data_IF_204758109830
#
_entry.id   IF_204758109830
#
_cell.length_a   1.000
_cell.length_b   1.000
_cell.length_c   1.000
_cell.angle_alpha   90.00
_cell.angle_beta   90.00
_cell.angle_gamma   90.00
#
_symmetry.space_group_name_H-M   'P 1'
#
loop_
_entity.id
_entity.type
_entity.pdbx_description
1 polymer ?
#
# COMPACT_ATOMS: atom_id res chain seq x y z
N UNK A 1 14.34 3.97 -19.17
CA UNK A 1 13.05 4.53 -19.68
C UNK A 1 11.75 5.00 -19.11
N UNK A 2 11.67 4.02 -18.04
CA UNK A 2 9.93 4.65 -17.44
C UNK A 2 10.86 5.97 -16.60
N UNK A 3 11.81 6.46 -16.61
CA UNK A 3 12.28 7.71 -15.95
C UNK A 3 12.19 8.92 -16.68
N UNK A 4 11.76 9.69 -17.83
CA UNK A 4 11.39 10.47 -18.57
C UNK A 4 10.17 10.88 -19.14
N UNK A 5 9.30 10.58 -18.51
CA UNK A 5 7.98 10.84 -19.29
C UNK A 5 6.79 11.55 -18.09
N UNK A 6 7.12 12.90 -17.51
CA UNK A 6 6.08 13.33 -16.45
C UNK A 6 6.79 14.46 -17.29
N UNK A 7 5.69 15.87 -17.85
CA UNK A 7 5.40 16.90 -17.97
C UNK A 7 4.11 17.20 -18.19
N UNK A 8 3.26 17.39 -17.25
CA UNK A 8 2.24 19.05 -17.05
C UNK A 8 1.88 19.61 -16.13
N UNK A 9 2.76 20.96 -16.31
CA UNK A 9 1.27 21.92 -16.31
C UNK A 9 1.21 22.91 -14.69
N UNK A 10 2.07 22.11 -13.56
CA UNK A 10 2.75 22.74 -12.47
C UNK A 10 3.74 22.12 -12.15
N UNK A 11 5.12 22.99 -12.14
CA UNK A 11 6.42 21.94 -12.10
C UNK A 11 7.15 21.90 -11.02
N UNK A 12 6.59 22.48 -10.16
CA UNK A 12 7.12 22.73 -8.51
C UNK A 12 6.06 23.35 -7.87
N UNK A 13 5.55 22.95 -6.26
CA UNK A 13 4.58 23.41 -5.57
C UNK A 13 5.90 23.71 -4.22
N UNK A 14 5.91 24.96 -3.93
CA UNK A 14 6.83 24.51 -2.05
C UNK A 14 5.07 24.81 -1.05
N UNK A 15 4.95 23.37 -0.42
CA UNK A 15 4.03 23.53 0.58
C UNK A 15 4.59 24.21 1.87
N UNK A 16 5.82 24.12 2.50
CA UNK A 16 6.62 24.59 3.50
C UNK A 16 7.88 24.65 3.37
N UNK A 17 8.30 26.55 3.08
CA UNK A 17 9.69 27.11 3.42
C UNK A 17 10.66 26.16 3.99
N UNK A 18 10.24 25.34 5.02
CA UNK A 18 11.42 25.06 5.96
C UNK A 18 10.81 25.76 7.00
N UNK A 19 10.49 25.28 8.44
CA UNK A 19 9.69 25.60 9.44
C UNK A 19 10.67 24.85 10.87
N UNK A 20 11.47 25.01 11.91
CA UNK A 20 11.50 24.97 13.07
C UNK A 20 10.45 24.44 13.73
N UNK A 21 10.42 23.05 13.96
CA UNK A 21 9.92 22.14 14.53
C UNK A 21 9.80 22.32 16.24
N UNK A 22 9.64 23.17 17.03
CA UNK A 22 9.59 23.91 18.12
C UNK A 22 9.20 22.31 19.27
N UNK A 23 8.29 21.75 18.81
CA UNK A 23 7.93 20.31 19.14
C UNK A 23 8.81 19.64 19.60
N UNK A 24 9.57 19.27 18.84
CA UNK A 24 10.50 17.89 18.44
C UNK A 24 11.95 18.73 18.97
N UNK A 25 12.06 17.95 20.12
CA UNK A 25 13.70 18.13 20.73
C UNK A 25 14.44 17.38 19.66
N UNK A 26 15.66 18.38 19.09
CA UNK A 26 16.97 17.86 18.14
C UNK A 26 17.24 16.29 18.83
N UNK A 27 17.52 16.45 20.16
CA UNK A 27 18.39 14.94 20.90
C UNK A 27 17.70 14.11 20.54
N UNK A 28 16.17 14.05 20.95
CA UNK A 28 15.48 12.70 20.68
C UNK A 28 15.44 12.41 19.35
N UNK A 29 15.06 13.35 18.24
CA UNK A 29 15.42 12.74 16.93
C UNK A 29 15.76 11.97 16.36
N UNK A 30 17.30 12.61 17.09
CA UNK A 30 18.74 11.89 16.56
C UNK A 30 19.12 10.86 16.94
N UNK A 31 18.52 10.41 18.21
CA UNK A 31 18.61 9.15 19.00
C UNK A 31 17.52 8.17 18.29
N UNK A 32 16.27 8.30 17.55
CA UNK A 32 15.39 7.86 17.04
C UNK A 32 16.22 7.43 15.38
N UNK A 33 17.00 8.17 14.94
CA UNK A 33 17.79 7.97 13.51
C UNK A 33 18.94 7.29 13.98
N UNK A 34 19.65 7.24 14.99
CA UNK A 34 20.71 5.98 15.13
C UNK A 34 20.46 5.03 15.23
N UNK A 35 18.84 4.64 15.61
CA UNK A 35 18.49 3.41 16.18
C UNK A 35 18.07 2.81 14.87
N UNK A 36 17.49 3.45 13.82
CA UNK A 36 16.55 2.81 12.59
C UNK A 36 16.78 2.96 11.63
N UNK A 37 17.66 4.61 11.56
CA UNK A 37 18.28 4.59 9.89
C UNK A 37 19.82 5.32 10.21
N UNK A 38 20.97 4.60 10.73
CA UNK A 38 22.33 5.13 11.28
C UNK A 38 23.10 5.42 10.15
N UNK A 39 22.43 5.38 8.79
CA UNK A 39 23.20 5.83 7.85
C UNK A 39 22.71 7.25 7.01
N UNK A 40 22.01 7.69 7.78
CA UNK A 40 21.12 9.25 7.26
C UNK A 40 21.58 10.04 8.41
N UNK A 41 23.15 10.54 8.03
CA UNK A 41 23.95 11.21 8.83
C UNK A 41 25.35 11.82 7.47
N UNK A 42 25.74 13.00 7.81
CA UNK A 42 26.73 13.10 6.77
C UNK A 42 27.76 14.02 8.23
N UNK A 43 28.90 14.65 8.04
CA UNK A 43 29.92 15.04 8.47
C UNK A 43 30.37 16.15 7.87
N UNK A 44 30.56 17.71 7.85
CA UNK A 44 30.55 18.37 7.52
C UNK A 44 31.97 19.46 8.49
N UNK A 45 33.45 19.26 7.59
CA UNK A 45 34.26 19.38 8.13
C UNK A 45 34.53 21.15 8.73
N UNK A 46 34.79 21.72 9.09
CA UNK A 46 35.73 22.89 10.18
C UNK A 46 35.96 23.76 7.95
N UNK A 47 35.57 24.81 8.09
CA UNK A 47 36.12 25.91 7.17
C UNK A 47 35.70 25.64 5.84
N UNK A 48 34.57 24.62 5.47
CA UNK A 48 34.11 24.27 4.13
C UNK A 48 32.79 24.67 4.03
N UNK A 49 32.34 25.05 2.51
CA UNK A 49 31.38 24.97 2.24
C UNK A 49 30.59 23.60 1.78
N UNK A 50 29.98 22.78 2.20
CA UNK A 50 29.58 21.50 1.93
C UNK A 50 28.60 21.29 1.32
N UNK A 51 28.08 20.18 0.10
CA UNK A 51 26.90 20.23 -0.64
C UNK A 51 26.51 18.81 -0.35
N UNK A 52 25.53 18.42 0.13
CA UNK A 52 24.58 16.85 -0.46
C UNK A 52 23.37 17.08 -0.85
N UNK A 53 23.92 16.09 -2.09
CA UNK A 53 22.59 16.42 -3.02
C UNK A 53 22.21 15.21 -2.72
N UNK A 54 20.69 14.82 -3.20
CA UNK A 54 19.36 13.88 -2.74
C UNK A 54 18.69 13.80 -4.14
N UNK A 55 19.06 12.83 -5.13
CA UNK A 55 18.03 12.50 -5.97
C UNK A 55 16.42 12.54 -5.57
N UNK A 56 15.52 13.36 -6.48
CA UNK A 56 14.18 13.31 -6.14
C UNK A 56 13.27 12.74 -7.69
N UNK A 57 12.39 11.69 -7.31
CA UNK A 57 11.99 11.21 -8.39
C UNK A 57 10.82 11.75 -8.97
N UNK A 58 9.97 11.70 -10.10
CA UNK A 58 9.12 12.74 -10.47
C UNK A 58 8.16 12.38 -10.01
N UNK A 59 7.00 13.34 -9.96
CA UNK A 59 5.46 13.09 -9.20
C UNK A 59 5.78 12.79 -7.42
N UNK A 60 6.68 13.45 -6.61
CA UNK A 60 7.27 13.55 -4.80
C UNK A 60 6.38 14.37 -4.48
N UNK A 61 5.56 14.08 -3.88
CA UNK A 61 5.47 15.11 -2.45
C UNK A 61 6.89 14.30 -1.34
N UNK A 62 7.46 15.50 -0.85
CA UNK A 62 8.74 15.11 -0.55
C UNK A 62 9.16 16.10 1.21
N UNK A 63 8.75 15.24 1.46
CA UNK A 63 9.02 15.53 3.42
C UNK A 63 10.56 15.90 3.99
N UNK A 64 11.22 16.70 4.56
CA UNK A 64 12.34 16.71 4.44
C UNK A 64 12.84 16.87 6.05
N UNK A 65 13.30 16.01 6.43
CA UNK A 65 14.17 17.13 8.28
C UNK A 65 15.55 16.66 8.35
N UNK A 66 15.87 17.79 8.56
CA UNK A 66 17.36 18.14 9.31
C UNK A 66 17.50 18.18 10.73
N UNK A 67 17.99 17.67 11.50
CA UNK A 67 19.05 18.25 12.61
C UNK A 67 20.38 18.30 12.69
N UNK A 68 21.03 19.02 13.42
CA UNK A 68 23.00 18.67 13.84
C UNK A 68 23.02 18.24 15.41
N UNK A 69 23.63 17.36 15.49
CA UNK A 69 24.34 17.08 16.78
C UNK A 69 24.97 18.46 18.00
N UNK A 70 25.46 19.28 16.99
CA UNK A 70 25.95 20.69 17.76
C UNK A 70 25.78 21.53 17.10
N UNK A 71 25.77 22.63 17.78
CA UNK A 71 25.85 24.36 17.40
C UNK A 71 25.05 24.41 16.46
N UNK A 72 24.21 26.10 15.99
CA UNK A 72 23.42 26.55 15.57
C UNK A 72 24.33 26.27 13.77
N UNK A 73 23.64 25.83 12.74
CA UNK A 73 24.27 25.90 10.97
C UNK A 73 23.70 27.02 10.29
N UNK A 74 24.42 27.90 9.43
CA UNK A 74 24.13 28.16 8.03
C UNK A 74 23.85 27.60 7.26
N UNK A 75 22.73 27.46 6.84
CA UNK A 75 21.81 26.29 6.05
C UNK A 75 21.25 26.63 4.78
N UNK A 76 21.14 26.37 3.57
CA UNK A 76 20.34 26.38 2.28
C UNK A 76 19.70 25.08 1.48
N UNK A 77 18.46 25.47 1.42
CA UNK A 77 18.45 23.94 1.21
C UNK A 77 17.50 24.24 -0.03
N UNK A 78 17.64 23.72 -1.57
CA UNK A 78 17.02 24.38 -2.58
C UNK A 78 16.98 23.18 -3.44
N UNK A 79 15.59 23.09 -4.18
CA UNK A 79 15.31 21.79 -4.76
C UNK A 79 15.52 21.78 -6.85
N UNK A 80 16.51 21.78 -7.28
CA UNK A 80 16.85 21.62 -8.64
C UNK A 80 16.48 20.97 -9.30
N UNK A 81 15.42 21.51 -10.45
CA UNK A 81 14.73 20.18 -11.72
C UNK A 81 16.02 19.85 -12.57
N UNK A 82 15.95 18.91 -13.46
CA UNK A 82 16.59 17.96 -14.18
C UNK A 82 16.67 18.39 -15.53
N UNK A 83 15.53 19.54 -15.87
CA UNK A 83 14.88 19.75 -17.25
C UNK A 83 16.01 20.55 -18.00
N UNK A 84 15.75 20.30 -19.15
CA UNK A 84 16.29 21.99 -20.25
C UNK A 84 16.70 22.97 -20.21
N UNK A 85 15.65 23.42 -18.63
CA UNK A 85 15.97 24.94 -18.03
C UNK A 85 17.17 25.29 -16.38
N UNK A 86 17.00 23.77 -16.10
CA UNK A 86 17.59 24.04 -14.23
C UNK A 86 16.87 24.56 -13.80
N UNK A 87 15.54 24.85 -13.75
CA UNK A 87 15.31 25.62 -12.45
C UNK A 87 15.39 25.38 -10.58
N UNK A 88 15.89 25.92 -10.39
CA UNK A 88 16.69 26.02 -9.23
C UNK A 88 15.16 26.59 -8.11
N UNK A 89 14.94 26.34 -7.09
CA UNK A 89 13.76 26.49 -6.37
C UNK A 89 14.25 26.63 -4.69
N UNK A 90 14.00 28.15 -4.34
CA UNK A 90 15.08 27.78 -2.85
C UNK A 90 14.00 27.48 -2.22
N UNK A 91 13.98 27.04 -1.29
CA UNK A 91 13.32 25.86 0.01
C UNK A 91 13.43 26.52 1.16
N UNK A 92 14.61 27.07 2.20
CA UNK A 92 14.76 27.45 2.76
C UNK A 92 16.24 28.17 2.42
N UNK A 93 16.47 29.33 3.07
CA UNK A 93 17.82 29.89 3.53
C UNK A 93 17.84 30.78 4.24
N UNK A 94 18.75 30.19 5.61
CA UNK A 94 18.83 30.88 7.33
C UNK A 94 20.43 31.00 7.73
N UNK A 95 20.94 32.28 8.11
CA UNK A 95 22.39 31.59 9.25
C UNK A 95 21.94 31.62 10.46
N UNK A 96 22.80 30.89 11.03
CA UNK A 96 22.60 30.92 12.68
C UNK A 96 21.44 29.87 13.35
N UNK A 97 20.85 29.20 11.88
CA UNK A 97 19.61 28.24 12.63
C UNK A 97 19.70 27.25 13.68
N UNK A 98 19.40 27.06 14.84
CA UNK A 98 19.16 25.98 15.78
C UNK A 98 19.15 24.89 15.94
N UNK A 99 19.37 24.32 14.43
CA UNK A 99 19.02 22.99 14.28
C UNK A 99 19.63 22.39 15.27
N UNK A 100 20.57 22.43 15.85
CA UNK A 100 20.96 21.78 17.35
C UNK A 100 19.78 21.71 18.26
N UNK A 101 18.76 23.03 18.39
CA UNK A 101 17.96 22.51 19.49
C UNK A 101 16.74 21.96 18.82
N UNK A 102 16.53 22.47 17.71
CA UNK A 102 14.86 21.71 17.17
C UNK A 102 15.29 21.51 15.87
N UNK A 103 14.24 20.74 15.34
CA UNK A 103 14.23 19.69 13.84
C UNK A 103 13.65 21.04 12.56
N UNK A 104 14.83 21.52 11.99
CA UNK A 104 14.26 21.95 10.59
C UNK A 104 13.72 20.96 9.66
N UNK A 105 12.16 21.25 9.55
CA UNK A 105 11.32 19.96 8.89
C UNK A 105 10.97 21.02 7.19
N UNK A 106 10.79 20.61 6.18
CA UNK A 106 9.69 21.54 5.24
C UNK A 106 9.42 20.40 4.09
N UNK A 107 8.51 20.67 3.49
CA UNK A 107 7.90 19.48 2.49
C UNK A 107 7.27 20.55 0.75
N UNK A 108 7.79 19.95 -0.15
CA UNK A 108 7.51 20.52 -1.46
C UNK A 108 6.87 19.44 -2.32
N UNK A 109 6.08 19.91 -3.35
CA UNK A 109 5.64 18.91 -4.12
C UNK A 109 6.10 19.44 -5.51
N UNK A 110 7.17 17.79 -6.27
CA UNK A 110 7.45 18.20 -7.56
C UNK A 110 7.00 17.48 -8.45
N UNK A 111 6.57 17.27 -10.11
CA UNK A 111 6.19 16.88 -11.00
C UNK A 111 7.37 16.42 -11.58
N UNK A 112 8.30 17.54 -11.84
CA UNK A 112 9.73 16.68 -12.57
C UNK A 112 10.96 16.09 -11.92
N UNK A 113 11.27 15.49 -12.21
CA UNK A 113 13.12 14.97 -11.60
C UNK A 113 13.58 15.74 -11.34
N UNK A 114 14.23 15.59 -10.37
CA UNK A 114 15.51 16.93 -9.94
C UNK A 114 15.96 16.23 -8.68
N UNK A 115 16.62 17.14 -7.82
CA UNK A 115 17.59 17.21 -6.79
C UNK A 115 17.63 18.01 -5.93
N UNK A 116 17.10 17.44 -4.50
CA UNK A 116 16.98 18.14 -2.99
C UNK A 116 18.80 18.14 -2.81
N UNK A 117 18.90 19.72 -2.75
CA UNK A 117 20.12 19.95 -2.45
C UNK A 117 20.51 20.78 -0.71
N UNK A 118 21.42 20.28 -0.20
CA UNK A 118 21.36 20.43 1.23
C UNK A 118 22.46 20.93 1.45
N UNK A 119 22.71 22.60 1.82
CA UNK A 119 24.19 23.42 1.25
C UNK A 119 24.55 23.55 3.14
N UNK A 120 25.21 23.11 3.33
CA UNK A 120 25.67 23.94 4.76
C UNK A 120 26.85 24.80 4.46
N UNK A 121 26.70 26.43 4.81
CA UNK A 121 27.75 26.79 4.79
C UNK A 121 28.63 26.45 6.52
N UNK A 122 29.59 26.26 6.76
CA UNK A 122 30.70 25.92 7.31
C UNK A 122 31.94 26.88 7.66
N UNK A 123 31.57 28.04 6.98
CA UNK A 123 33.48 28.83 6.14
C UNK A 123 33.18 29.30 7.56
N UNK A 124 32.72 29.72 7.96
CA UNK A 124 32.71 30.43 9.20
C UNK A 124 33.10 29.96 10.75
N UNK A 125 32.85 28.80 10.90
CA UNK A 125 33.08 28.10 12.28
C UNK A 125 34.15 27.49 12.17
N UNK A 126 34.83 27.17 13.50
CA UNK A 126 36.00 26.45 13.61
C UNK A 126 36.24 24.50 13.80
N UNK A 127 34.70 24.36 14.18
CA UNK A 127 34.41 22.90 14.42
C UNK A 127 33.68 22.09 13.59
N UNK A 128 33.63 20.73 13.14
CA UNK A 128 32.95 19.81 12.20
C UNK A 128 31.63 19.62 12.59
N UNK A 129 30.42 19.54 12.12
CA UNK A 129 29.18 19.60 12.25
C UNK A 129 28.32 18.03 11.50
N UNK A 130 27.80 17.52 12.29
CA UNK A 130 27.39 15.93 12.00
C UNK A 130 25.80 16.69 12.33
N UNK A 131 25.73 16.23 10.75
CA UNK A 131 23.97 16.38 10.59
C UNK A 131 23.42 15.12 9.95
N UNK A 132 21.88 14.95 11.21
CA UNK A 132 21.36 14.30 10.73
C UNK A 132 20.23 14.33 10.06
N UNK A 133 19.10 13.57 9.51
CA UNK A 133 18.21 13.80 7.78
C UNK A 133 17.34 12.79 7.48
N UNK A 134 16.36 13.21 7.62
CA UNK A 134 14.93 12.12 7.18
C UNK A 134 14.20 12.89 5.50
N UNK A 135 14.09 12.08 4.58
CA UNK A 135 13.66 12.03 3.26
C UNK A 135 13.02 10.95 2.95
N UNK A 136 11.27 11.92 3.09
CA UNK A 136 10.53 10.73 2.58
C UNK A 136 9.78 10.72 1.45
N UNK A 137 10.16 9.80 0.66
CA UNK A 137 9.15 9.50 -0.83
C UNK A 137 8.79 9.00 -0.89
N UNK A 138 6.80 8.96 -1.29
CA UNK A 138 5.93 8.42 -1.43
C UNK A 138 6.00 7.06 -2.67
N UNK A 139 6.90 6.30 -3.17
CA UNK A 139 6.90 5.34 -4.59
C UNK A 139 5.72 4.63 -4.76
N UNK A 140 5.26 5.53 -5.71
CA UNK A 140 4.26 4.48 -6.54
C UNK A 140 3.92 3.33 -6.96
N UNK A 141 5.57 3.17 -7.36
CA UNK A 141 6.23 1.94 -7.49
C UNK A 141 6.24 1.27 -6.54
N UNK A 142 5.62 1.36 -5.67
CA UNK A 142 5.08 -0.06 -4.48
C UNK A 142 3.97 0.11 -4.05
N UNK A 143 2.67 0.75 -4.80
CA UNK A 143 1.28 0.43 -4.82
C UNK A 143 0.53 -0.11 -5.80
N UNK A 144 0.55 -1.39 -5.40
CA UNK A 144 -0.49 -2.69 -5.91
C UNK A 144 -1.79 -2.12 -7.01
N UNK A 145 -2.27 -0.57 -6.12
CA UNK A 145 -3.32 -0.49 -7.21
C UNK A 145 -3.01 0.86 -8.13
N UNK A 146 -2.16 1.36 -7.81
CA UNK A 146 -1.55 2.43 -9.11
C UNK A 146 -1.42 1.02 -10.16
N UNK A 147 -0.38 0.25 -9.99
CA UNK A 147 0.27 -0.99 -11.09
C UNK A 147 -1.07 -1.48 -11.67
N UNK A 148 -1.82 -1.50 -10.89
CA UNK A 148 -3.37 -2.58 -11.61
C UNK A 148 -3.74 -1.32 -12.32
N UNK A 149 -4.32 0.02 -12.18
CA UNK A 149 -5.12 1.07 -12.90
C UNK A 149 -4.28 1.13 -14.19
N UNK A 150 -2.60 1.29 -13.92
CA UNK A 150 -1.81 1.75 -14.91
C UNK A 150 -1.76 0.61 -16.31
N UNK A 151 -1.89 -0.88 -15.55
CA UNK A 151 -1.99 -1.82 -16.37
C UNK A 151 -3.15 -1.85 -17.29
N UNK A 152 -4.01 -1.54 -16.24
CA UNK A 152 -5.84 -1.74 -16.95
C UNK A 152 -5.64 -0.56 -17.93
N UNK A 153 -5.47 0.60 -18.12
CA UNK A 153 -5.10 1.40 -19.33
C UNK A 153 -3.67 1.17 -20.22
N UNK A 154 -2.97 0.66 -19.60
CA UNK A 154 -2.01 0.34 -20.81
C UNK A 154 -2.33 -0.85 -21.73
N UNK A 155 -3.24 -1.29 -21.49
CA UNK A 155 -3.26 -2.99 -22.22
C UNK A 155 -4.62 -2.31 -22.83
N UNK A 156 -5.70 -1.20 -22.79
CA UNK A 156 -6.91 -0.50 -23.54
C UNK A 156 -6.09 -0.12 -24.50
N UNK A 157 -4.61 0.20 -24.67
CA UNK A 157 -3.93 1.36 -25.67
C UNK A 157 -3.71 0.56 -26.72
N UNK A 158 -2.72 -0.33 -25.90
CA UNK A 158 -0.96 -0.92 -26.34
C UNK A 158 -1.60 -2.12 -26.74
N UNK A 159 -2.64 -2.82 -27.04
CA UNK A 159 -2.70 -4.31 -27.73
C UNK A 159 -3.00 -4.23 -29.40
N UNK A 160 -2.01 -4.91 -30.22
CA UNK A 160 -1.03 -5.75 -29.73
C UNK A 160 0.51 -4.85 -29.11
N UNK A 161 1.49 -6.13 -28.35
CA UNK A 161 2.42 -5.40 -27.15
C UNK A 161 3.90 -4.82 -27.52
N UNK A 162 3.59 -4.64 -29.23
CA UNK A 162 5.05 -4.34 -29.65
C UNK A 162 4.73 -2.77 -30.64
N UNK A 163 4.56 -1.78 -29.77
CA UNK A 163 4.96 -0.86 -30.75
C UNK A 163 5.66 -0.07 -29.52
N UNK A 164 6.44 0.66 -29.86
CA UNK A 164 7.13 1.80 -29.34
C UNK A 164 6.74 3.04 -29.08
N UNK A 165 5.81 2.84 -27.55
CA UNK A 165 4.80 4.21 -27.37
C UNK A 165 5.64 5.58 -27.66
N UNK A 166 4.92 6.55 -28.03
CA UNK A 166 5.51 7.70 -28.17
C UNK A 166 5.28 9.00 -26.73
N UNK A 167 6.24 9.81 -26.82
CA UNK A 167 5.69 10.31 -25.40
C UNK A 167 4.25 11.07 -25.08
N UNK A 168 4.02 11.89 -26.31
CA UNK A 168 2.12 12.09 -26.59
C UNK A 168 1.34 10.93 -26.23
N UNK A 169 1.26 9.93 -26.13
CA UNK A 169 0.31 8.82 -26.10
C UNK A 169 0.38 8.91 -24.99
N UNK A 170 1.82 8.58 -24.15
CA UNK A 170 2.29 7.82 -22.96
C UNK A 170 1.52 9.23 -21.81
N UNK A 171 1.85 10.40 -22.61
CA UNK A 171 0.81 11.57 -21.41
C UNK A 171 -0.26 11.68 -21.11
N UNK A 172 -1.07 10.80 -22.20
CA UNK A 172 -2.49 10.38 -22.86
C UNK A 172 -2.78 9.43 -21.40
N UNK A 173 -2.46 8.23 -21.49
CA UNK A 173 -2.45 7.45 -20.66
C UNK A 173 -2.41 7.99 -19.63
N UNK A 174 -1.26 8.34 -19.21
CA UNK A 174 -1.42 8.84 -17.22
C UNK A 174 -2.67 9.89 -17.12
N UNK A 175 -2.63 10.71 -17.86
CA UNK A 175 -3.99 11.82 -17.72
C UNK A 175 -5.29 10.79 -17.72
N UNK A 176 -5.41 9.71 -18.26
CA UNK A 176 -6.87 9.23 -18.02
C UNK A 176 -6.04 7.92 -16.66
N UNK A 177 -5.01 7.34 -16.47
CA UNK A 177 -4.98 6.98 -14.99
C UNK A 177 -5.34 7.67 -13.97
N UNK A 178 -4.19 9.31 -13.99
CA UNK A 178 -4.90 9.62 -12.62
C UNK A 178 -6.37 10.51 -12.84
N UNK A 179 -6.82 10.67 -13.78
CA UNK A 179 -8.49 10.69 -14.20
C UNK A 179 -9.52 10.02 -12.95
N UNK A 180 -8.63 8.78 -13.65
CA UNK A 180 -9.49 7.38 -12.99
C UNK A 180 -9.19 7.13 -11.65
N UNK A 181 -8.12 7.45 -10.96
CA UNK A 181 -7.62 7.71 -9.46
C UNK A 181 -8.29 8.53 -8.79
N UNK A 182 -8.89 9.99 -9.60
CA UNK A 182 -9.93 11.20 -9.03
C UNK A 182 -11.10 10.48 -8.86
N UNK A 183 -11.40 10.13 -9.54
CA UNK A 183 -12.62 9.54 -9.77
C UNK A 183 -12.88 8.33 -8.87
N UNK A 184 -12.01 7.09 -8.75
CA UNK A 184 -11.97 6.63 -7.34
C UNK A 184 -11.72 6.90 -6.08
N UNK A 185 -10.82 8.12 -5.34
CA UNK A 185 -11.29 8.70 -4.26
C UNK A 185 -11.95 9.21 -4.02
N UNK A 186 -12.69 9.92 -5.05
CA UNK A 186 -14.20 10.81 -5.49
C UNK A 186 -15.50 9.91 -5.18
N UNK A 187 -15.28 8.38 -5.15
CA UNK A 187 -16.29 7.41 -5.30
C UNK A 187 -17.01 7.35 -6.71
N UNK A 188 -16.82 8.43 -7.93
CA UNK A 188 -17.89 8.58 -8.80
C UNK A 188 -17.46 7.41 -10.22
N UNK A 189 -16.31 6.12 -10.06
CA UNK A 189 -16.16 5.30 -10.64
C UNK A 189 -17.09 4.29 -10.58
N UNK A 190 -17.48 4.05 -11.78
CA UNK A 190 -18.52 2.73 -11.76
C UNK A 190 -17.99 1.31 -11.63
N UNK A 191 -18.93 -0.05 -10.87
CA UNK A 191 -18.03 -0.90 -10.79
C UNK A 191 -17.82 -1.47 -12.14
N UNK A 192 -18.53 -1.41 -13.36
CA UNK A 192 -17.81 -1.82 -14.52
C UNK A 192 -16.59 -1.58 -14.74
N UNK A 193 -16.38 -0.01 -14.56
CA UNK A 193 -14.65 0.12 -14.72
C UNK A 193 -13.80 -0.38 -14.12
N UNK A 194 -14.28 -0.45 -12.92
CA UNK A 194 -13.17 -1.41 -11.71
C UNK A 194 -13.02 -2.94 -11.99
N UNK A 195 -13.84 -3.27 -13.22
CA UNK A 195 -14.11 -4.82 -13.18
C UNK A 195 -12.61 -4.92 -13.59
N UNK A 196 -11.47 -4.61 -14.34
CA UNK A 196 -10.72 -5.39 -14.72
C UNK A 196 -9.52 -5.27 -13.44
N UNK A 197 -9.76 -4.09 -12.23
CA UNK A 197 -9.27 -4.31 -11.35
C UNK A 197 -9.32 -5.38 -10.00
N UNK A 198 -10.11 -6.16 -10.66
CA UNK A 198 -10.65 -7.19 -9.92
C UNK A 198 -9.82 -8.34 -9.61
N UNK A 199 -9.02 -8.49 -10.58
CA UNK A 199 -7.38 -9.23 -10.55
C UNK A 199 -6.66 -8.81 -9.65
N UNK A 200 -6.77 -7.97 -9.05
CA UNK A 200 -5.54 -6.78 -8.52
C UNK A 200 -6.04 -7.43 -7.09
N UNK A 201 -7.27 -7.28 -7.20
CA UNK A 201 -7.64 -7.04 -5.74
C UNK A 201 -7.96 -9.18 -5.03
N UNK A 202 -7.91 -10.02 -6.43
CA UNK A 202 -8.07 -11.23 -6.13
C UNK A 202 -6.67 -11.93 -6.08
N UNK A 203 -5.74 -11.53 -7.01
CA UNK A 203 -4.18 -11.78 -6.69
C UNK A 203 -3.41 -11.46 -6.00
N UNK A 204 -3.47 -10.24 -5.15
CA UNK A 204 -2.42 -9.89 -4.41
C UNK A 204 -3.21 -9.39 -3.23
N UNK A 205 -2.27 -9.65 -1.80
CA UNK A 205 -2.73 -9.32 -0.33
C UNK A 205 -2.73 -7.84 -0.33
N UNK A 206 -3.65 -7.21 -0.32
CA UNK A 206 -3.96 -5.77 -0.64
C UNK A 206 -4.62 -5.24 1.00
N UNK A 207 -3.45 -4.18 1.35
CA UNK A 207 -3.38 -3.09 2.61
C UNK A 207 -4.00 -2.47 2.56
N UNK A 208 -5.61 -2.32 1.64
CA UNK A 208 -6.43 -1.37 1.23
C UNK A 208 -5.78 0.22 2.11
N UNK A 209 -5.82 0.18 3.51
CA UNK A 209 -5.64 1.44 4.17
C UNK A 209 -4.26 2.08 3.26
N UNK A 210 -3.02 1.32 3.59
CA UNK A 210 -2.23 1.89 2.96
C UNK A 210 -1.64 2.02 1.21
N UNK A 211 -2.69 1.81 0.41
CA UNK A 211 -2.45 1.96 -0.77
C UNK A 211 -3.38 3.10 -1.03
N UNK A 212 -4.35 3.47 -0.24
CA UNK A 212 -5.32 4.43 -0.73
C UNK A 212 -4.49 5.92 -0.37
N UNK A 213 -3.84 5.42 1.29
CA UNK A 213 -2.99 6.71 1.91
C UNK A 213 -2.05 6.99 0.85
N UNK A 214 -1.25 6.11 -0.41
CA UNK A 214 -0.17 6.11 -0.86
C UNK A 214 -0.90 6.87 -2.19
N UNK A 215 -2.05 6.73 -2.75
CA UNK A 215 -2.87 7.36 -4.00
C UNK A 215 -3.21 8.87 -3.27
N UNK A 216 -3.22 8.72 -2.13
CA UNK A 216 -3.82 10.38 -1.63
C UNK A 216 -2.53 11.35 -1.64
N UNK A 217 -1.18 10.66 -1.13
CA UNK A 217 -0.30 11.48 -1.18
C UNK A 217 0.68 12.25 -2.54
N UNK A 218 0.16 10.70 -3.72
CA UNK A 218 0.87 10.94 -4.71
C UNK A 218 -0.33 11.99 -5.75
N UNK A 219 -1.06 13.31 -5.02
CA UNK A 219 -2.57 14.02 -5.79
C UNK A 219 -1.66 15.21 -5.77
N UNK A 220 -1.41 15.99 -6.61
CA UNK A 220 -1.56 17.61 -6.74
C UNK A 220 -2.93 17.93 -6.53
N UNK A 221 -3.31 18.75 -5.32
CA UNK A 221 -4.58 19.39 -4.99
C UNK A 221 -4.82 20.36 -5.69
N UNK A 222 -5.69 19.97 -7.09
CA UNK A 222 -6.26 21.26 -8.18
C UNK A 222 -7.11 22.19 -7.60
N UNK A 223 -7.80 22.10 -6.33
CA UNK A 223 -8.58 22.57 -5.68
C UNK A 223 -8.70 24.37 -5.39
N UNK A 224 -7.11 24.47 -5.21
CA UNK A 224 -6.41 25.75 -5.22
C UNK A 224 -6.86 26.81 -6.17
N UNK A 225 -7.71 26.15 -7.38
CA UNK A 225 -7.49 27.70 -8.21
C UNK A 225 -9.05 28.14 -8.18
N UNK A 226 -10.01 27.35 -7.49
CA UNK A 226 -11.23 28.05 -7.59
C UNK A 226 -11.87 28.57 -6.12
N UNK A 227 -11.30 28.21 -5.41
CA UNK A 227 -11.61 28.92 -4.07
C UNK A 227 -10.67 30.01 -3.02
N UNK A 228 -9.96 30.35 -3.61
CA UNK A 228 -8.91 31.65 -3.26
C UNK A 228 -8.98 33.11 -3.41
N UNK A 229 -10.10 33.29 -3.84
CA UNK A 229 -11.22 34.59 -4.10
C UNK A 229 -11.19 35.50 -3.49
N UNK A 230 -11.59 34.75 -2.25
CA UNK A 230 -12.78 35.02 -1.09
C UNK A 230 -11.76 34.45 0.23
N UNK A 231 -11.51 35.94 1.02
CA UNK A 231 -11.18 36.17 2.24
C UNK A 231 -10.60 35.25 3.27
N UNK A 232 -9.46 35.74 3.96
CA UNK A 232 -8.55 35.36 5.35
C UNK A 232 -9.37 34.95 6.10
N UNK A 233 -10.07 32.79 6.34
CA UNK A 233 -9.83 32.71 7.48
C UNK A 233 -9.15 31.37 7.26
N UNK A 234 -8.38 30.98 8.44
CA UNK A 234 -7.44 29.57 8.87
C UNK A 234 -7.03 28.74 7.46
N UNK A 235 -5.73 28.55 7.43
CA UNK A 235 -5.13 27.73 6.80
C UNK A 235 -4.90 26.31 7.49
N UNK A 236 -6.33 25.92 7.50
CA UNK A 236 -5.73 24.39 7.57
C UNK A 236 -5.82 23.52 6.19
N UNK A 237 -4.60 22.73 6.58
CA UNK A 237 -4.44 22.19 5.67
C UNK A 237 -5.18 21.25 4.88
N UNK A 238 -5.22 21.26 3.44
CA UNK A 238 -6.02 20.68 2.61
C UNK A 238 -5.71 19.10 2.30
N UNK A 239 -4.34 18.61 3.42
CA UNK A 239 -4.70 16.87 3.79
C UNK A 239 -5.95 16.02 3.41
N UNK A 240 -5.98 15.50 3.09
CA UNK A 240 -7.26 14.86 2.84
C UNK A 240 -7.48 13.99 4.50
N UNK A 241 -8.99 14.35 4.88
CA UNK A 241 -9.06 14.16 6.48
C UNK A 241 -8.85 12.97 6.42
N UNK A 242 -8.84 12.11 7.79
CA UNK A 242 -8.99 11.08 7.70
C UNK A 242 -9.98 10.06 7.66
N UNK A 243 -11.43 11.36 7.70
CA UNK A 243 -12.71 10.73 7.46
C UNK A 243 -12.74 10.28 5.77
N UNK A 244 -11.80 11.53 4.89
CA UNK A 244 -12.19 10.70 3.75
C UNK A 244 -11.39 9.78 3.06
N UNK A 245 -10.36 9.36 4.10
CA UNK A 245 -9.29 8.01 4.08
C UNK A 245 -9.92 6.95 4.42
N UNK A 246 -10.82 6.94 5.43
CA UNK A 246 -11.40 6.10 5.86
C UNK A 246 -12.87 5.76 5.04
N UNK A 247 -13.34 6.64 4.23
CA UNK A 247 -14.60 6.39 3.78
C UNK A 247 -13.82 5.86 2.32
N UNK A 248 -13.10 6.02 1.53
CA UNK A 248 -12.66 5.52 0.45
C UNK A 248 -11.70 4.06 1.11
N UNK A 249 -11.48 3.65 2.20
CA UNK A 249 -10.88 2.50 2.51
C UNK A 249 -12.33 1.75 2.80
N UNK A 250 -13.53 1.72 2.80
CA UNK A 250 -14.49 1.18 3.17
C UNK A 250 -15.08 0.76 2.04
N UNK A 251 -15.37 2.01 0.85
CA UNK A 251 -15.43 1.66 -0.76
C UNK A 251 -14.71 -0.05 -1.72
N UNK A 252 -13.58 0.76 -0.93
CA UNK A 252 -12.63 -0.54 -1.94
C UNK A 252 -12.37 -1.94 -0.92
N UNK A 253 -12.65 -1.96 0.36
CA UNK A 253 -12.86 -3.19 1.28
C UNK A 253 -14.42 -4.17 1.06
N UNK A 254 -15.21 -2.98 0.17
CA UNK A 254 -16.64 -3.67 -0.04
C UNK A 254 -16.52 -4.12 -1.50
N UNK A 255 -15.46 -3.30 -2.16
CA UNK A 255 -15.26 -4.29 -3.75
C UNK A 255 -14.96 -5.01 -3.69
N UNK A 256 -13.42 -5.35 -3.16
CA UNK A 256 -12.49 -6.27 -2.62
C UNK A 256 -13.59 -7.67 -2.22
N UNK A 257 -14.60 -7.34 -1.07
CA UNK A 257 -15.40 -8.50 -1.05
C UNK A 257 -15.88 -9.15 -2.27
N UNK A 258 -16.34 -7.76 -3.27
CA UNK A 258 -17.37 -7.84 -4.05
C UNK A 258 -16.65 -9.03 -5.18
N UNK A 259 -15.35 -8.85 -5.43
CA UNK A 259 -14.72 -8.93 -6.39
C UNK A 259 -14.14 -10.86 -5.61
N UNK A 260 -14.99 -11.00 -5.01
CA UNK A 260 -14.60 -12.58 -4.01
C UNK A 260 -15.59 -13.56 -4.43
N UNK A 261 -16.77 -12.16 -4.17
CA UNK A 261 -17.92 -13.61 -3.97
C UNK A 261 -17.95 -15.19 -5.22
N UNK A 262 -17.83 -14.50 -6.52
CA UNK A 262 -17.90 -15.75 -7.38
C UNK A 262 -16.71 -16.92 -6.86
N UNK A 263 -15.74 -16.48 -6.56
CA UNK A 263 -14.97 -17.18 -5.74
C UNK A 263 -15.23 -18.28 -4.46
N UNK A 264 -15.97 -17.01 -3.34
CA UNK A 264 -16.11 -17.76 -2.59
C UNK A 264 -17.38 -19.13 -2.83
N UNK A 265 -18.38 -18.29 -3.75
CA UNK A 265 -19.34 -19.33 -3.89
C UNK A 265 -19.16 -20.98 -4.77
N UNK A 266 -17.83 -20.46 -5.45
CA UNK A 266 -17.12 -21.85 -6.65
C UNK A 266 -16.17 -22.97 -5.36
N UNK A 267 -16.22 -22.12 -4.48
CA UNK A 267 -15.09 -22.70 -3.41
C UNK A 267 -16.26 -23.56 -2.27
N UNK A 268 -17.21 -23.02 -2.02
CA UNK A 268 -18.38 -24.01 -1.31
C UNK A 268 -18.80 -25.16 -2.18
N UNK A 269 -19.54 -24.89 -3.58
CA UNK A 269 -19.28 -25.68 -4.74
C UNK A 269 -18.73 -26.98 -4.77
N UNK A 270 -17.42 -26.23 -4.97
CA UNK A 270 -16.39 -27.62 -5.20
C UNK A 270 -16.48 -28.94 -3.76
N UNK A 271 -16.39 -27.91 -3.50
CA UNK A 271 -15.72 -28.73 -1.59
C UNK A 271 -16.96 -29.48 -0.69
N UNK A 272 -18.26 -29.47 -1.62
CA UNK A 272 -19.96 -29.70 -0.73
C UNK A 272 -19.53 -29.63 0.98
N UNK A 273 -19.04 -27.84 1.04
CA UNK A 273 -19.17 -27.46 1.89
C UNK A 273 -20.47 -27.07 2.95
N UNK A 274 -21.15 -26.84 2.11
CA UNK A 274 -22.91 -26.95 2.51
C UNK A 274 -23.84 -27.79 2.00
N UNK A 275 -24.66 -28.05 3.25
CA UNK A 275 -25.59 -29.36 2.68
C UNK A 275 -26.42 -29.07 1.30
N UNK A 276 -26.74 -30.14 0.69
CA UNK A 276 -27.32 -29.78 -0.29
C UNK A 276 -28.68 -29.34 -0.60
N UNK A 277 -29.35 -29.81 0.67
CA UNK A 277 -30.38 -29.16 1.18
C UNK A 277 -31.20 -28.11 2.30
N UNK A 278 -29.55 -27.19 1.91
CA UNK A 278 -29.73 -25.83 2.34
C UNK A 278 -30.02 -24.80 0.99
N UNK A 279 -31.10 -24.59 1.55
CA UNK A 279 -31.53 -23.22 0.11
C UNK A 279 -31.24 -22.12 1.04
N UNK A 280 -30.04 -21.92 0.88
CA UNK A 280 -29.57 -20.80 1.49
C UNK A 280 -29.66 -19.71 0.44
N UNK A 281 -31.06 -19.41 1.03
CA UNK A 281 -31.54 -17.70 -0.07
C UNK A 281 -30.14 -16.48 0.09
N UNK A 282 -29.61 -16.56 0.80
CA UNK A 282 -28.02 -15.48 0.97
C UNK A 282 -27.07 -15.65 0.10
N UNK A 283 -26.93 -17.04 -0.31
CA UNK A 283 -26.13 -17.60 -1.99
C UNK A 283 -26.84 -17.34 -3.06
N UNK A 284 -27.91 -17.80 -2.75
CA UNK A 284 -28.85 -17.24 -4.18
C UNK A 284 -29.28 -15.31 -4.55
N UNK A 285 -28.97 -14.68 -2.91
CA UNK A 285 -29.13 -13.27 -2.85
C UNK A 285 -27.92 -13.07 -3.72
N UNK A 286 -26.96 -13.30 -3.37
CA UNK A 286 -25.50 -12.93 -3.78
C UNK A 286 -25.06 -13.17 -4.98
N UNK A 287 -25.39 -14.44 -5.71
CA UNK A 287 -25.47 -14.82 -7.06
C UNK A 287 -25.91 -13.57 -8.30
N UNK A 288 -26.85 -13.64 -7.18
CA UNK A 288 -27.70 -12.34 -7.99
C UNK A 288 -27.09 -10.83 -8.43
N UNK A 289 -25.91 -10.46 -7.12
CA UNK A 289 -25.94 -9.18 -6.88
C UNK A 289 -24.88 -8.98 -8.45
N UNK A 290 -25.86 -8.27 -9.35
CA UNK A 290 -25.12 -7.56 -10.53
C UNK A 290 -25.76 -6.58 -11.26
N UNK A 291 -25.55 -5.28 -10.32
CA UNK A 291 -25.14 -4.19 -11.00
C UNK A 291 -24.26 -3.10 -11.05
N UNK A 292 -23.58 -3.72 -11.84
CA UNK A 292 -22.35 -3.13 -12.32
C UNK A 292 -22.05 -1.50 -13.11
N UNK A 293 -23.60 -0.86 -12.59
CA UNK A 293 -23.46 0.47 -13.27
C UNK A 293 -24.00 1.25 -11.97
N UNK A 294 -23.78 0.28 -10.92
CA UNK A 294 -23.14 1.14 -9.32
C UNK A 294 -22.17 2.08 -9.37
N UNK A 295 -21.96 3.24 -8.72
CA UNK A 295 -21.03 4.30 -8.49
C UNK A 295 -20.09 3.08 -6.85
N UNK A 296 -19.03 3.74 -7.25
CA UNK A 296 -18.21 2.97 -5.93
C UNK A 296 -18.85 3.90 -4.70
N UNK A 297 -18.76 4.59 -4.78
CA UNK A 297 -19.83 5.39 -3.85
C UNK A 297 -21.29 5.10 -3.00
N UNK A 298 -21.74 4.33 -4.06
CA UNK A 298 -23.70 3.52 -3.83
C UNK A 298 -22.94 2.35 -3.23
N UNK A 299 -21.84 1.94 -3.24
CA UNK A 299 -21.46 0.37 -3.02
C UNK A 299 -21.77 0.38 -1.88
N UNK A 300 -21.76 1.18 -0.68
CA UNK A 300 -21.92 0.80 1.15
C UNK A 300 -23.36 0.70 1.12
N UNK A 301 -24.08 1.36 0.41
CA UNK A 301 -25.91 0.94 0.35
C UNK A 301 -26.18 -0.48 -0.39
N UNK A 302 -25.51 -0.29 -1.95
CA UNK A 302 -26.00 -1.22 -2.58
C UNK A 302 -25.45 -2.90 -2.32
N UNK A 303 -24.34 -2.68 -1.35
CA UNK A 303 -24.03 -4.10 -0.46
C UNK A 303 -23.43 -4.07 0.38
N UNK A 304 -24.19 -3.65 1.40
CA UNK A 304 -24.94 -3.81 2.80
C UNK A 304 -24.32 -4.75 3.42
N UNK A 305 -25.14 -6.05 2.87
CA UNK A 305 -25.16 -7.26 2.81
C UNK A 305 -23.95 -7.87 2.49
N UNK A 306 -23.25 -7.70 1.74
CA UNK A 306 -21.64 -8.24 1.37
C UNK A 306 -20.60 -7.72 2.50
N UNK A 307 -20.90 -6.52 2.92
CA UNK A 307 -20.11 -5.75 4.18
C UNK A 307 -20.00 -6.72 5.22
N UNK A 308 -21.37 -6.62 5.62
CA UNK A 308 -22.09 -7.45 7.32
C UNK A 308 -21.32 -8.88 7.21
N UNK A 309 -21.60 -9.96 5.66
CA UNK A 309 -20.73 -10.94 5.98
C UNK A 309 -19.95 -11.38 5.46
N UNK A 310 -18.86 -9.84 5.44
CA UNK A 310 -17.57 -10.43 4.93
C UNK A 310 -16.22 -9.59 5.59
N UNK A 311 -17.08 -9.07 6.62
CA UNK A 311 -16.20 -7.72 7.64
C UNK A 311 -15.20 -8.63 8.25
N UNK A 312 -15.05 -10.18 8.52
CA UNK A 312 -14.33 -10.70 9.37
C UNK A 312 -13.34 -10.67 9.00
N UNK A 313 -13.43 -11.37 7.58
CA UNK A 313 -12.29 -11.62 6.48
C UNK A 313 -11.42 -10.47 5.90
N UNK A 314 -10.50 -11.31 6.62
CA UNK A 314 -8.84 -9.98 5.61
C UNK A 314 -8.51 -10.29 4.72
N UNK A 315 -7.67 -9.78 3.69
CA UNK A 315 -7.34 -10.01 2.83
C UNK A 315 -6.91 -11.58 2.49
N UNK A 316 -6.00 -11.63 3.67
CA UNK A 316 -5.10 -12.93 3.68
C UNK A 316 -6.36 -14.65 3.74
N UNK A 317 -7.50 -14.33 4.35
CA UNK A 317 -8.66 -15.31 4.03
C UNK A 317 -9.08 -15.36 2.72
N UNK A 318 -9.40 -14.14 2.06
CA UNK A 318 -9.80 -14.54 0.47
C UNK A 318 -8.85 -14.77 -0.10
N UNK A 319 -7.45 -14.53 -0.11
CA UNK A 319 -6.49 -15.06 -0.94
C UNK A 319 -6.58 -17.00 -0.31
N UNK A 320 -6.25 -17.26 0.35
CA UNK A 320 -6.25 -18.86 1.13
C UNK A 320 -7.80 -19.39 0.47
N UNK A 321 -8.74 -18.95 0.57
CA UNK A 321 -10.28 -19.39 -0.23
C UNK A 321 -9.88 -19.96 -1.59
N UNK A 322 -9.10 -18.79 -2.69
CA UNK A 322 -8.78 -18.87 -4.01
C UNK A 322 -7.61 -19.82 -3.80
N UNK A 323 -6.65 -19.70 -3.36
CA UNK A 323 -5.57 -21.01 -3.24
C UNK A 323 -6.11 -22.16 -2.89
N UNK A 324 -7.04 -22.33 -1.89
CA UNK A 324 -7.76 -23.57 -2.13
C UNK A 324 -8.37 -24.28 -3.09
N UNK A 325 -8.83 -23.48 -3.60
CA UNK A 325 -9.70 -23.72 -4.95
C UNK A 325 -8.45 -24.12 -6.13
N UNK A 326 -7.53 -23.23 -5.99
CA UNK A 326 -6.46 -23.80 -7.13
C UNK A 326 -5.91 -25.06 -6.78
N UNK A 327 -5.43 -25.45 -5.12
CA UNK A 327 -5.03 -26.15 -4.82
C UNK A 327 -6.46 -27.64 -4.29
N UNK A 328 -6.95 -27.38 -5.08
CA UNK A 328 -8.49 -28.79 -4.66
C UNK A 328 -7.99 -29.88 -4.56
N UNK A 329 -6.90 -30.64 -5.55
CA UNK A 329 -6.62 -31.66 -5.09
C UNK A 329 -6.07 -32.18 -3.28
N UNK A 330 -5.35 -31.06 -2.97
CA UNK A 330 -5.35 -31.30 -1.76
C UNK A 330 -5.92 -31.43 -0.71
N UNK A 331 -6.96 -30.39 -1.28
CA UNK A 331 -8.34 -30.21 -0.03
C UNK A 331 -9.15 -31.48 -0.07
N UNK A 332 -9.35 -32.29 -1.53
CA UNK A 332 -9.55 -33.43 -2.07
C UNK A 332 -9.38 -34.39 -1.17
N UNK A 333 -7.87 -34.56 -1.19
CA UNK A 333 -7.01 -35.50 -0.84
C UNK A 333 -7.26 -35.34 0.78
N UNK A 334 -7.13 -34.59 1.73
CA UNK A 334 -7.59 -34.63 3.25
C UNK A 334 -8.39 -34.94 3.38
N UNK A 335 -9.88 -34.68 2.88
CA UNK A 335 -11.32 -34.84 2.85
C UNK A 335 -11.31 -36.81 2.53
N UNK A 336 -10.53 -37.34 1.56
CA UNK A 336 -10.89 -38.36 1.34
C UNK A 336 -10.17 -39.56 2.37
N UNK A 337 -8.69 -38.95 2.91
CA UNK A 337 -8.24 -39.23 4.12
C UNK A 337 -8.30 -39.59 5.27
N UNK A 338 -10.03 -38.70 5.59
CA UNK A 338 -10.92 -38.71 6.58
C UNK A 338 -10.13 -38.52 7.50
N UNK A 339 -8.97 -37.25 8.04
CA UNK A 339 -7.81 -37.12 8.59
C UNK A 339 -8.48 -35.86 9.75
N UNK A 340 -9.53 -35.34 9.59
CA UNK A 340 -10.56 -34.34 10.57
C UNK A 340 -11.44 -35.05 11.61
N UNK A 341 -11.67 -36.34 11.03
CA UNK A 341 -12.64 -37.62 11.82
C UNK A 341 -11.92 -37.41 13.28
N UNK A 342 -12.80 -37.59 14.09
CA UNK A 342 -12.04 -37.79 16.06
C UNK A 342 -11.16 -38.84 15.46
N UNK A 343 -11.29 -39.69 15.30
CA UNK A 343 -10.05 -40.95 14.51
C UNK A 343 -9.12 -40.05 13.77
N UNK A 344 -9.34 -39.74 12.97
CA UNK A 344 -7.96 -38.90 12.24
C UNK A 344 -7.36 -37.97 12.62
N UNK A 345 -8.26 -36.73 13.48
CA UNK A 345 -7.68 -35.87 14.27
C UNK A 345 -6.46 -36.65 15.59
N UNK A 346 -6.60 -37.32 15.81
CA UNK A 346 -5.97 -38.52 17.13
C UNK A 346 -4.46 -38.84 16.04
N UNK A 347 -4.99 -39.86 14.63
CA UNK A 347 -3.93 -40.46 14.16
C UNK A 347 -3.00 -39.43 13.76
N UNK A 348 -3.18 -38.14 12.98
CA UNK A 348 -2.53 -37.05 12.50
C UNK A 348 -1.74 -36.27 13.50
N UNK A 349 -2.17 -36.24 14.59
CA UNK A 349 -1.58 -35.64 16.14
C UNK A 349 -0.56 -36.56 16.85
N UNK A 350 -0.98 -37.71 16.88
CA UNK A 350 0.43 -39.08 17.08
C UNK A 350 1.09 -38.89 16.21
N UNK A 351 1.06 -38.94 14.83
CA UNK A 351 1.90 -38.67 13.61
C UNK A 351 2.59 -37.77 13.62
N UNK A 352 2.31 -36.58 14.02
CA UNK A 352 2.75 -35.13 14.08
C UNK A 352 4.05 -35.36 15.21
N UNK A 353 3.98 -35.81 16.45
CA UNK A 353 4.56 -35.78 17.43
C UNK A 353 5.52 -36.89 17.30
N UNK A 354 5.79 -38.12 16.58
CA UNK A 354 6.23 -39.40 16.89
C UNK A 354 7.68 -38.53 15.54
N UNK A 355 6.97 -37.88 14.73
CA UNK A 355 7.32 -36.91 13.19
C UNK A 355 8.62 -36.41 13.44
N UNK A 356 8.20 -35.65 14.76
CA UNK A 356 8.78 -34.05 15.01
C UNK A 356 9.91 -34.78 15.88
N UNK A 357 9.49 -35.55 16.94
CA UNK A 357 10.86 -36.52 17.79
C UNK A 357 11.69 -37.08 16.93
N UNK A 358 11.66 -37.58 15.81
CA UNK A 358 12.31 -38.23 14.93
C UNK A 358 13.33 -37.28 13.91
N UNK A 359 12.49 -36.19 13.67
CA UNK A 359 13.18 -35.36 12.75
C UNK A 359 14.14 -33.93 13.35
N UNK A 360 14.00 -34.04 14.57
CA UNK A 360 14.68 -32.91 15.83
C UNK A 360 16.30 -32.55 14.80
N UNK A 361 16.73 -32.89 14.31
CA UNK A 361 18.08 -33.17 13.55
C UNK A 361 18.36 -33.11 11.95
N UNK A 362 17.09 -33.57 11.97
CA UNK A 362 16.77 -33.41 9.88
C UNK A 362 15.56 -32.37 9.53
N UNK A 363 16.83 -31.08 9.30
CA UNK A 363 16.24 -29.71 8.79
C UNK A 363 15.38 -30.33 7.92
N UNK A 364 15.36 -30.63 6.58
CA UNK A 364 14.83 -30.80 5.59
C UNK A 364 13.35 -31.57 5.60
N UNK A 365 13.70 -32.86 6.76
CA UNK A 365 12.32 -33.35 7.20
C UNK A 365 11.38 -32.85 8.11
N UNK A 366 11.74 -31.90 8.81
CA UNK A 366 11.51 -31.04 9.77
C UNK A 366 10.36 -29.64 8.87
N UNK A 367 11.24 -29.45 7.63
CA UNK A 367 10.34 -28.48 7.25
C UNK A 367 9.56 -29.14 6.25
N UNK A 368 9.52 -30.45 6.05
CA UNK A 368 8.42 -30.92 5.30
C UNK A 368 7.18 -31.37 6.06
N UNK A 369 7.45 -31.34 7.62
CA UNK A 369 6.63 -31.73 8.51
C UNK A 369 5.96 -30.36 8.89
N UNK A 370 6.54 -29.16 9.18
CA UNK A 370 5.60 -28.07 9.49
C UNK A 370 4.90 -27.70 7.82
N UNK A 371 5.07 -28.04 6.96
CA UNK A 371 4.95 -27.59 5.86
C UNK A 371 2.98 -28.48 5.53
N UNK A 372 3.45 -29.78 6.67
CA UNK A 372 1.85 -30.57 5.93
C UNK A 372 1.28 -30.09 6.95
N UNK A 373 1.75 -29.40 8.81
CA UNK A 373 1.10 -29.73 9.71
C UNK A 373 0.27 -27.78 9.35
N UNK A 374 1.24 -27.45 8.76
CA UNK A 374 0.39 -25.99 8.24
C UNK A 374 -0.42 -26.16 6.90
N UNK A 375 -0.60 -27.06 6.03
CA UNK A 375 -1.41 -27.15 5.44
C UNK A 375 -2.52 -27.69 5.68
N UNK A 376 -2.24 -29.16 6.57
CA UNK A 376 -3.42 -29.40 7.63
C UNK A 376 -4.32 -28.36 8.18
N UNK A 377 -3.96 -27.64 9.28
CA UNK A 377 -4.74 -26.43 9.67
C UNK A 377 -5.26 -25.65 8.33
N UNK A 378 -5.13 -24.62 7.67
CA UNK A 378 -5.51 -24.01 6.54
C UNK A 378 -6.56 -24.66 5.95
N UNK A 379 -6.32 -26.33 5.56
CA UNK A 379 -7.36 -27.21 5.26
C UNK A 379 -8.62 -27.78 5.82
N UNK A 380 -8.86 -27.07 6.68
CA UNK A 380 -9.41 -27.46 8.03
C UNK A 380 -11.42 -27.24 7.35
N UNK A 381 -11.35 -25.71 7.32
CA UNK A 381 -12.71 -25.39 6.86
C UNK A 381 -12.96 -25.63 5.77
N UNK A 382 -12.61 -26.10 4.56
CA UNK A 382 -12.75 -26.19 3.31
C UNK A 382 -13.12 -28.59 3.33
N UNK A 383 -12.46 -29.00 4.26
CA UNK A 383 -12.93 -30.35 4.21
C UNK A 383 -14.23 -30.64 5.14
N UNK A 384 -14.51 -29.46 6.00
CA UNK A 384 -15.49 -29.82 6.95
C UNK A 384 -16.88 -29.28 6.93
N UNK A 385 -18.40 -30.15 6.43
CA UNK A 385 -19.78 -29.34 6.45
C UNK A 385 -19.72 -28.52 7.47
N UNK A 386 -20.44 -27.23 7.15
CA UNK A 386 -20.87 -26.17 7.37
C UNK A 386 -22.48 -26.23 7.86
N UNK A 387 -23.22 -26.01 8.57
CA UNK A 387 -24.35 -25.98 8.97
C UNK A 387 -25.35 -24.75 8.02
N UNK A 388 -24.27 -23.56 7.78
CA UNK A 388 -24.73 -22.66 7.02
C UNK A 388 -23.77 -21.15 6.62
N UNK A 389 -24.13 -20.85 5.60
CA UNK A 389 -22.97 -19.86 5.09
C UNK A 389 -22.42 -19.00 6.12
N UNK A 390 -22.79 -18.64 7.18
CA UNK A 390 -22.14 -17.60 8.23
C UNK A 390 -21.18 -18.50 9.00
N UNK A 391 -21.63 -20.03 9.23
CA UNK A 391 -20.62 -20.77 9.89
C UNK A 391 -19.93 -20.98 9.43
N UNK A 392 -19.68 -20.99 7.96
CA UNK A 392 -18.51 -21.26 7.52
C UNK A 392 -17.49 -20.06 6.80
N UNK A 393 -17.88 -19.00 6.94
CA UNK A 393 -17.69 -17.53 6.87
C UNK A 393 -16.82 -17.44 8.35
N UNK A 394 -17.59 -17.91 9.38
CA UNK A 394 -16.87 -17.72 10.73
C UNK A 394 -15.76 -18.77 11.05
N UNK A 395 -15.66 -19.89 10.82
CA UNK A 395 -14.66 -20.66 10.44
C UNK A 395 -13.67 -20.21 10.00
N UNK A 396 -13.23 -19.99 8.77
CA UNK A 396 -12.53 -19.15 8.00
C UNK A 396 -12.04 -18.05 8.74
N UNK A 397 -12.60 -17.03 9.13
CA UNK A 397 -12.34 -15.75 10.33
C UNK A 397 -11.62 -16.25 11.04
N UNK A 398 -12.32 -17.42 12.20
CA UNK A 398 -11.50 -17.97 13.05
C UNK A 398 -9.67 -18.33 13.11
N UNK A 399 -9.38 -18.84 11.60
CA UNK A 399 -7.95 -18.86 11.48
C UNK A 399 -7.09 -17.93 11.63
N UNK A 400 -6.64 -17.81 13.06
CA UNK A 400 -5.42 -17.07 13.14
C UNK A 400 -4.49 -16.34 11.77
N UNK A 401 -4.37 -15.13 12.27
CA UNK A 401 -3.66 -14.68 11.03
C UNK A 401 -2.36 -15.33 10.93
N UNK A 402 -2.31 -15.97 9.21
CA UNK A 402 -1.31 -16.97 9.22
C UNK A 402 -0.65 -16.20 8.61
N UNK A 403 0.88 -16.29 8.48
CA UNK A 403 1.96 -15.40 7.67
C UNK A 403 1.50 -15.86 6.20
N UNK A 404 1.35 -14.65 5.34
CA UNK A 404 1.51 -14.68 3.81
C UNK A 404 1.79 -16.33 3.32
N UNK A 405 3.06 -16.12 3.65
CA UNK A 405 4.06 -16.96 3.01
C UNK A 405 3.31 -18.63 3.39
N UNK A 406 2.64 -18.96 4.13
CA UNK A 406 1.71 -20.62 4.55
C UNK A 406 0.93 -20.76 3.78
N UNK A 407 0.21 -19.85 3.03
CA UNK A 407 0.07 -20.43 1.61
C UNK A 407 0.84 -21.68 0.77
N UNK A 408 1.89 -20.98 0.31
CA UNK A 408 2.89 -21.74 -0.41
C UNK A 408 3.23 -23.36 0.22
N UNK A 409 2.75 -23.50 1.06
CA UNK A 409 2.50 -24.94 2.09
C UNK A 409 1.48 -25.85 1.48
N UNK A 410 0.54 -25.50 0.64
CA UNK A 410 -0.41 -25.74 0.10
C UNK A 410 -0.54 -26.28 -1.32
N UNK A 411 0.83 -25.29 -2.00
CA UNK A 411 1.14 -25.22 -3.29
C UNK A 411 2.49 -26.62 -3.59
#
# INVERSE_FOLDING_TARGET
>A
RLCYLINCLTTFQLIDSGTQNNQIISENYIRELKRFQPNNSFTVNAKVLFENIFPINERQNVQWCIASEKLPCNIQIKYQTMDSNYDTHELFCKTKVSIDKHVLQGEFETQGAGQLIIVINNETFQAPRTLWYRIMQTPLSTSHLFHGIFNMFYQQYYTPPIRTIKEGELSQLLDKVFTFIDNLLNGTVSLRDMADLKAVFCNKNIHVREEVKKLFTNRSTDEITTRKRSSIVNTTMNSPTEKEIEQVCEWLQIYQYYSHINIIINCIETFDILPVDNDDQLIGHLKRLCDENCSLKEITRTYEIVKRQFQNLSSQHLQLIKTALECSNVVQMMKKSDLYSSHGRRRFQELRDNLTTQFQLQERNNMILNSWIIAYALCEPFVLKANNFEEFVNRIAGLSNFEENSLNHMQ
#
